data_IF_702087492314
#
_entry.id   IF_702087492314
#
_cell.length_a   1.000
_cell.length_b   1.000
_cell.length_c   1.000
_cell.angle_alpha   90.00
_cell.angle_beta   90.00
_cell.angle_gamma   90.00
#
_symmetry.space_group_name_H-M   'P 1'
#
loop_
_entity.id
_entity.type
_entity.pdbx_description
1 polymer ?
#
# COMPACT_ATOMS: atom_id res chain seq x y z
N UNK A 1 -29.18 38.82 -17.48
CA UNK A 1 -28.65 37.73 -19.19
C UNK A 1 -27.67 37.16 -18.60
N UNK A 2 -26.50 38.09 -18.83
CA UNK A 2 -25.23 37.95 -18.83
C UNK A 2 -24.63 37.13 -17.03
N UNK A 3 -25.39 38.35 -16.27
CA UNK A 3 -25.41 37.51 -14.86
C UNK A 3 -25.24 36.06 -14.68
N UNK A 4 -26.26 35.30 -15.07
CA UNK A 4 -26.87 34.01 -15.19
C UNK A 4 -26.35 33.29 -16.21
N UNK A 5 -25.49 33.30 -17.03
CA UNK A 5 -24.37 32.69 -17.61
C UNK A 5 -23.17 32.55 -17.17
N UNK A 6 -22.15 33.75 -16.38
CA UNK A 6 -21.26 33.99 -15.52
C UNK A 6 -21.63 32.43 -14.31
N UNK A 7 -22.76 32.71 -13.63
CA UNK A 7 -22.62 31.58 -12.91
C UNK A 7 -22.86 30.33 -13.30
N UNK A 8 -23.29 30.44 -14.34
CA UNK A 8 -23.03 29.14 -14.63
C UNK A 8 -21.69 28.36 -14.86
N UNK A 9 -21.01 29.09 -15.64
CA UNK A 9 -19.72 28.89 -16.51
C UNK A 9 -18.78 28.55 -15.05
N UNK A 10 -19.17 29.51 -13.59
CA UNK A 10 -18.76 29.59 -12.34
C UNK A 10 -18.65 27.62 -12.06
N UNK A 11 -20.02 27.44 -11.84
CA UNK A 11 -20.57 26.14 -11.66
C UNK A 11 -19.55 25.15 -12.51
N UNK A 12 -19.44 25.30 -13.68
CA UNK A 12 -18.91 24.08 -14.55
C UNK A 12 -17.38 23.76 -13.98
N UNK A 13 -16.73 24.75 -13.56
CA UNK A 13 -15.03 25.19 -13.52
C UNK A 13 -14.99 24.30 -12.31
N UNK A 14 -15.67 23.82 -11.29
CA UNK A 14 -15.79 23.21 -10.04
C UNK A 14 -15.40 21.59 -10.13
N UNK A 15 -15.79 20.66 -11.37
CA UNK A 15 -15.54 19.78 -11.23
C UNK A 15 -14.58 18.91 -11.43
N UNK A 16 -13.18 19.96 -11.71
CA UNK A 16 -12.09 18.93 -12.08
C UNK A 16 -11.15 18.96 -10.66
N UNK A 17 -12.31 18.62 -9.37
CA UNK A 17 -11.03 17.86 -8.59
C UNK A 17 -10.39 16.32 -9.02
N UNK A 18 -9.22 16.21 -8.97
CA UNK A 18 -8.42 15.58 -9.69
C UNK A 18 -8.58 14.25 -8.51
N UNK A 19 -9.38 13.11 -8.32
CA UNK A 19 -9.38 12.43 -7.22
C UNK A 19 -8.27 11.45 -7.48
N UNK A 20 -7.52 11.52 -6.44
CA UNK A 20 -6.21 10.61 -6.67
C UNK A 20 -7.14 9.14 -6.89
N UNK A 21 -6.93 8.50 -7.80
CA UNK A 21 -7.45 7.11 -8.01
C UNK A 21 -6.62 6.14 -7.03
N UNK A 22 -7.47 5.71 -6.03
CA UNK A 22 -6.58 4.89 -5.05
C UNK A 22 -7.17 3.27 -5.26
N UNK A 23 -6.21 2.22 -5.34
CA UNK A 23 -6.84 1.01 -5.35
C UNK A 23 -6.25 0.18 -4.19
N UNK A 24 -7.36 -0.01 -3.45
CA UNK A 24 -7.22 -0.68 -2.11
C UNK A 24 -6.48 -2.77 -2.24
N UNK A 25 -5.96 -3.27 -1.85
CA UNK A 25 -5.33 -4.05 -1.67
C UNK A 25 -6.35 -5.39 -1.27
N UNK A 26 -6.70 -6.04 -2.76
CA UNK A 26 -7.13 -7.31 -2.26
C UNK A 26 -6.55 -8.28 -3.12
N UNK A 27 -6.98 -9.77 -2.70
CA UNK A 27 -5.95 -11.10 -3.52
C UNK A 27 -6.42 -10.79 -5.27
N UNK A 28 -7.53 -10.19 -5.18
CA UNK A 28 -8.27 -10.75 -6.89
C UNK A 28 -7.37 -8.95 -7.48
N UNK A 29 -6.58 -7.75 -6.90
CA UNK A 29 -6.09 -6.89 -7.61
C UNK A 29 -4.93 -7.70 -8.31
N UNK A 30 -4.71 -7.09 -9.93
CA UNK A 30 -3.34 -7.35 -10.46
C UNK A 30 -3.14 -5.90 -10.94
N UNK A 31 -1.97 -5.21 -10.46
CA UNK A 31 -1.69 -4.35 -11.09
C UNK A 31 -1.00 -4.48 -13.06
N UNK A 32 -1.51 -3.56 -13.68
CA UNK A 32 -1.43 -3.63 -15.18
C UNK A 32 -0.89 -2.03 -15.08
N UNK A 33 0.08 -1.89 -16.33
CA UNK A 33 0.70 -0.54 -17.00
C UNK A 33 -0.12 0.39 -17.12
N UNK A 34 -1.34 0.44 -17.28
CA UNK A 34 -2.52 1.21 -17.24
C UNK A 34 -2.80 1.92 -15.81
N UNK A 35 -2.36 1.49 -15.11
CA UNK A 35 -2.65 1.78 -13.31
C UNK A 35 -1.59 2.63 -13.31
N UNK A 36 -0.01 2.79 -14.12
CA UNK A 36 0.85 3.69 -13.70
C UNK A 36 0.22 5.12 -14.52
N UNK A 37 -0.10 6.50 -13.43
CA UNK A 37 -1.15 7.59 -14.33
C UNK A 37 -0.58 9.03 -14.20
N UNK A 38 0.75 8.63 -13.15
CA UNK A 38 2.16 9.65 -13.50
C UNK A 38 2.49 9.93 -14.85
N UNK A 39 2.69 11.11 -14.84
CA UNK A 39 3.14 12.29 -15.82
C UNK A 39 4.27 11.51 -16.28
N UNK A 40 5.06 11.33 -15.32
CA UNK A 40 6.75 10.61 -15.44
C UNK A 40 6.61 8.99 -16.04
N UNK A 41 5.55 8.35 -16.23
CA UNK A 41 5.42 6.93 -16.57
C UNK A 41 5.78 7.35 -17.80
N UNK A 42 6.65 6.85 -18.58
CA UNK A 42 7.43 6.39 -20.10
C UNK A 42 7.51 5.44 -20.37
N UNK A 43 7.30 4.96 -21.50
CA UNK A 43 8.28 3.37 -22.24
C UNK A 43 9.01 4.18 -23.73
N UNK A 44 10.31 4.35 -23.74
CA UNK A 44 11.01 4.99 -24.63
C UNK A 44 12.70 4.41 -24.89
N UNK A 45 13.07 3.86 -25.97
CA UNK A 45 13.73 3.60 -26.36
C UNK A 45 15.40 4.51 -26.17
N UNK A 46 14.99 5.53 -25.85
CA UNK A 46 16.13 6.95 -25.86
C UNK A 46 16.43 6.68 -24.59
N UNK A 47 15.51 6.23 -23.36
CA UNK A 47 16.07 6.39 -21.78
C UNK A 47 17.15 6.25 -22.10
N UNK A 48 18.17 6.77 -20.97
CA UNK A 48 19.23 6.32 -20.11
C UNK A 48 19.15 5.48 -19.39
N UNK A 49 18.06 5.21 -18.48
CA UNK A 49 17.89 4.53 -17.33
C UNK A 49 16.74 4.16 -16.91
N UNK A 50 16.44 2.89 -16.45
CA UNK A 50 14.97 2.29 -15.63
C UNK A 50 14.86 3.09 -14.57
N UNK A 51 13.49 3.56 -14.18
CA UNK A 51 13.22 3.99 -12.72
C UNK A 51 12.16 3.07 -12.88
N UNK A 52 11.58 3.22 -11.02
CA UNK A 52 10.36 2.71 -10.89
C UNK A 52 10.04 3.11 -9.36
N UNK A 53 9.03 3.89 -9.14
CA UNK A 53 8.17 4.69 -7.88
C UNK A 53 7.01 3.33 -8.12
N UNK A 54 7.23 2.61 -6.75
CA UNK A 54 5.93 1.70 -6.47
C UNK A 54 4.37 2.09 -6.44
N UNK A 55 4.68 3.07 -5.74
CA UNK A 55 2.66 4.01 -5.50
C UNK A 55 2.09 3.05 -4.52
N UNK A 56 2.75 2.40 -3.67
CA UNK A 56 2.18 1.62 -3.19
C UNK A 56 2.33 2.33 -1.80
N UNK A 57 1.13 2.43 -0.49
CA UNK A 57 1.36 2.80 1.20
C UNK A 57 0.91 1.84 1.59
N UNK A 58 1.33 2.17 3.20
CA UNK A 58 0.45 1.42 3.99
C UNK A 58 0.13 2.16 4.75
N UNK A 59 -0.80 3.06 4.91
CA UNK A 59 -1.52 4.10 5.67
C UNK A 59 -2.10 3.77 7.37
N UNK A 60 -2.04 4.56 8.01
CA UNK A 60 -2.26 3.86 9.32
C UNK A 60 -3.53 5.75 9.74
N UNK A 61 -4.76 5.68 9.79
CA UNK A 61 -5.64 6.20 10.06
C UNK A 61 -5.72 6.23 11.69
N UNK A 62 -4.66 7.16 12.19
CA UNK A 62 -4.88 7.23 13.71
C UNK A 62 -5.07 8.37 14.59
N UNK A 63 -5.24 9.63 13.95
CA UNK A 63 -5.83 10.43 14.44
C UNK A 63 -7.59 10.27 15.28
N UNK A 64 -7.48 10.05 16.39
CA UNK A 64 -8.46 9.58 17.43
C UNK A 64 -8.40 10.07 18.07
N UNK A 65 -9.00 10.56 19.24
CA UNK A 65 -9.08 11.07 21.04
C UNK A 65 -8.86 9.64 21.62
N UNK A 66 -8.45 9.68 22.79
CA UNK A 66 -7.94 8.98 24.02
C UNK A 66 -10.10 8.24 24.09
N UNK A 67 -10.35 8.84 23.85
CA UNK A 67 -11.77 8.05 24.10
C UNK A 67 -12.55 7.48 23.32
N UNK A 68 -12.20 7.64 22.05
CA UNK A 68 -12.91 6.72 20.80
C UNK A 68 -11.56 5.73 20.46
N UNK A 69 -10.84 5.95 20.79
CA UNK A 69 -9.40 4.38 21.29
C UNK A 69 -9.79 3.73 21.78
N UNK A 70 -10.29 3.78 23.19
CA UNK A 70 -11.00 3.05 23.98
C UNK A 70 -11.80 1.92 23.96
N UNK A 71 -12.80 2.75 22.54
CA UNK A 71 -13.70 2.37 21.90
C UNK A 71 -14.06 1.54 20.68
N UNK A 72 -12.74 1.56 20.48
CA UNK A 72 -12.17 1.40 18.91
C UNK A 72 -12.28 -0.76 19.04
N UNK A 73 -13.39 -0.93 18.75
CA UNK A 73 -13.13 -3.04 18.39
C UNK A 73 -12.12 -3.16 17.39
N UNK A 74 -12.43 -2.53 16.48
CA UNK A 74 -11.24 -2.80 15.03
C UNK A 74 -10.40 -2.29 14.61
N UNK A 75 -9.38 -2.23 15.31
CA UNK A 75 -7.79 -1.23 15.27
C UNK A 75 -7.72 -1.55 13.43
N UNK A 76 -7.99 -2.85 13.24
CA UNK A 76 -7.54 -3.46 11.74
C UNK A 76 -7.73 -2.80 10.83
N UNK A 77 -9.24 -1.78 10.92
CA UNK A 77 -9.40 -1.08 10.16
C UNK A 77 -9.10 0.27 9.34
N UNK A 78 -8.21 0.67 10.53
CA UNK A 78 -7.60 1.72 10.65
C UNK A 78 -6.00 1.42 10.01
N UNK A 79 -5.79 0.55 9.76
CA UNK A 79 -4.49 0.32 8.58
C UNK A 79 -5.06 0.03 7.13
N UNK A 80 -4.35 0.79 6.02
CA UNK A 80 -5.07 0.22 4.88
C UNK A 80 -3.60 0.03 3.87
N UNK A 81 -3.84 -0.89 2.94
CA UNK A 81 -2.75 -1.01 1.80
C UNK A 81 -3.59 -0.54 0.81
N UNK A 82 -2.97 0.64 0.17
CA UNK A 82 -3.24 1.38 -1.32
C UNK A 82 -2.41 1.45 -2.36
N UNK A 83 -2.53 1.26 -3.38
CA UNK A 83 -2.15 1.71 -4.63
C UNK A 83 -2.42 3.42 -5.31
N UNK A 84 -1.45 4.03 -5.27
CA UNK A 84 -2.11 5.53 -5.56
C UNK A 84 -1.46 5.06 -7.17
N UNK A 85 -2.34 5.50 -7.89
CA UNK A 85 -2.21 5.27 -9.38
C UNK A 85 -1.33 6.68 -9.76
N UNK A 86 -1.53 8.04 -9.68
CA UNK A 86 -0.82 9.25 -9.56
C UNK A 86 0.34 8.96 -8.82
N UNK A 87 0.99 8.71 -8.26
CA UNK A 87 1.81 8.52 -7.26
C UNK A 87 2.93 7.35 -7.55
N UNK A 88 2.61 5.93 -8.50
CA UNK A 88 3.11 5.52 -8.91
C UNK A 88 3.83 5.86 -10.36
N UNK A 89 5.19 5.38 -10.73
CA UNK A 89 6.04 5.29 -12.09
C UNK A 89 6.70 4.29 -12.43
N UNK A 90 6.38 3.93 -13.98
CA UNK A 90 7.57 3.26 -14.55
C UNK A 90 8.08 4.14 -15.43
N UNK A 91 9.55 4.47 -15.53
CA UNK A 91 10.23 4.76 -16.78
C UNK A 91 10.85 4.06 -17.30
N UNK A 92 10.84 3.09 -18.53
CA UNK A 92 11.59 2.14 -18.65
C UNK A 92 12.01 2.01 -20.63
N UNK A 93 13.11 1.60 -20.97
CA UNK A 93 13.52 1.45 -22.21
C UNK A 93 13.10 0.67 -23.14
N UNK A 94 11.86 -0.61 -22.58
CA UNK A 94 10.93 -1.05 -23.43
C UNK A 94 9.89 -1.85 -22.72
N UNK A 95 8.82 -2.06 -23.62
CA UNK A 95 7.62 -2.42 -22.72
C UNK A 95 7.93 -4.44 -21.80
N UNK A 96 9.20 -4.72 -22.47
CA UNK A 96 9.32 -6.36 -21.56
C UNK A 96 10.25 -5.50 -20.14
N UNK A 97 10.38 -4.75 -20.60
CA UNK A 97 11.16 -3.85 -19.05
C UNK A 97 10.27 -3.26 -18.47
N UNK A 98 8.88 -2.96 -19.10
CA UNK A 98 8.04 -2.09 -17.74
C UNK A 98 7.27 -3.37 -17.50
N UNK A 99 6.92 -4.53 -18.42
CA UNK A 99 6.63 -5.32 -17.77
C UNK A 99 6.79 -6.11 -16.40
N UNK A 100 8.30 -6.07 -16.77
CA UNK A 100 8.98 -6.78 -15.27
C UNK A 100 8.81 -5.94 -14.04
N UNK A 101 9.05 -4.21 -14.37
CA UNK A 101 8.55 -3.48 -13.23
C UNK A 101 7.27 -3.64 -13.01
N UNK A 102 5.98 -3.54 -13.67
CA UNK A 102 4.72 -3.85 -13.01
C UNK A 102 5.21 -4.93 -11.84
N UNK A 103 4.85 -5.85 -12.60
CA UNK A 103 5.50 -7.46 -11.74
C UNK A 103 6.24 -7.33 -10.34
N UNK A 104 6.84 -6.79 -10.16
CA UNK A 104 7.71 -5.94 -8.79
C UNK A 104 7.46 -5.11 -8.35
N UNK A 105 6.43 -4.12 -9.00
CA UNK A 105 5.33 -3.39 -8.20
C UNK A 105 4.62 -3.71 -7.68
N UNK A 106 3.50 -5.02 -7.82
CA UNK A 106 2.77 -6.20 -7.86
C UNK A 106 3.02 -6.35 -6.74
N UNK A 107 4.54 -7.24 -6.13
CA UNK A 107 5.09 -7.75 -5.36
C UNK A 107 5.30 -6.52 -4.35
N UNK A 108 5.57 -5.36 -4.31
CA UNK A 108 5.68 -4.54 -3.06
C UNK A 108 4.20 -4.31 -3.07
N UNK A 109 3.28 -4.05 -3.52
CA UNK A 109 1.65 -4.26 -3.44
C UNK A 109 1.41 -5.39 -1.91
N UNK A 110 1.66 -6.86 -2.41
CA UNK A 110 1.79 -7.98 -1.70
C UNK A 110 2.62 -7.44 -0.48
N UNK A 111 3.73 -7.54 -0.49
CA UNK A 111 4.30 -6.98 0.75
C UNK A 111 3.82 -5.58 1.49
N UNK A 112 3.35 -4.77 1.31
CA UNK A 112 2.99 -3.74 1.94
C UNK A 112 1.96 -4.10 2.96
N UNK A 113 0.97 -5.12 2.14
CA UNK A 113 -0.18 -5.77 2.93
C UNK A 113 0.52 -7.05 4.02
N UNK A 114 1.26 -7.40 3.45
CA UNK A 114 2.32 -8.33 4.64
C UNK A 114 2.45 -7.60 5.82
N UNK A 115 2.83 -6.30 5.42
CA UNK A 115 3.48 -5.45 6.31
C UNK A 115 2.71 -4.80 6.98
N UNK A 116 1.35 -4.29 6.38
CA UNK A 116 0.05 -4.25 6.82
C UNK A 116 -0.18 -5.23 8.61
N UNK A 117 -0.46 -6.32 7.88
CA UNK A 117 -0.84 -7.35 8.69
C UNK A 117 -0.41 -7.71 9.87
N UNK A 118 1.43 -7.66 9.66
CA UNK A 118 2.38 -7.59 10.68
C UNK A 118 2.29 -6.35 12.14
N UNK A 119 1.73 -5.14 11.18
CA UNK A 119 1.35 -4.12 12.07
C UNK A 119 0.17 -4.47 12.94
N UNK A 120 -1.10 -4.88 11.96
CA UNK A 120 -2.70 -5.10 12.55
C UNK A 120 -2.21 -6.17 13.85
N UNK A 121 -1.27 -6.88 13.71
CA UNK A 121 -1.46 -8.28 14.65
C UNK A 121 -0.78 -7.47 15.92
N UNK A 122 0.54 -7.10 15.89
CA UNK A 122 1.30 -6.55 16.99
C UNK A 122 0.32 -5.29 17.44
N UNK A 123 -0.43 -4.42 17.26
CA UNK A 123 -1.51 -3.45 17.83
C UNK A 123 -2.32 -4.30 18.45
N UNK A 124 -3.05 -5.15 17.91
CA UNK A 124 -4.09 -6.06 18.61
C UNK A 124 -3.35 -7.00 19.50
N UNK A 125 -2.13 -7.46 19.71
CA UNK A 125 -1.46 -7.83 20.83
C UNK A 125 -1.06 -7.08 21.83
N UNK A 126 -0.56 -5.56 21.71
CA UNK A 126 -0.22 -4.85 22.52
C UNK A 126 -2.13 -3.16 23.19
N UNK A 127 -2.93 -3.62 22.18
CA UNK A 127 -3.99 -2.56 22.67
C UNK A 127 -4.44 -2.91 24.02
N UNK A 128 -4.61 -3.76 25.16
CA UNK A 128 -4.73 -3.47 26.38
C UNK A 128 -3.48 -2.62 27.31
N UNK A 129 -2.33 -2.22 26.40
CA UNK A 129 -0.87 -1.98 27.11
C UNK A 129 -0.85 -0.58 27.22
N UNK A 130 -2.07 0.67 26.39
CA UNK A 130 -1.47 2.01 25.67
C UNK A 130 -3.07 1.85 26.17
N UNK A 131 -2.36 3.61 26.28
CA UNK A 131 -4.05 4.20 26.81
C UNK A 131 -3.99 5.81 25.86
N UNK A 132 -2.92 5.81 24.90
CA UNK A 132 -3.41 6.42 23.77
C UNK A 132 -2.68 6.07 22.46
N UNK A 133 -3.22 6.65 20.99
CA UNK A 133 -2.88 6.25 19.87
C UNK A 133 -1.35 6.35 19.61
N UNK A 134 -0.89 7.64 20.30
CA UNK A 134 0.67 7.70 20.21
C UNK A 134 1.49 6.87 20.38
N UNK A 135 1.20 5.66 21.25
CA UNK A 135 1.91 4.57 21.39
C UNK A 135 2.45 3.66 20.33
N UNK A 136 1.61 3.50 19.15
CA UNK A 136 1.89 2.69 17.81
C UNK A 136 2.54 3.75 16.56
N UNK A 137 2.70 4.79 17.10
CA UNK A 137 3.56 5.49 15.87
C UNK A 137 5.21 5.20 15.57
N UNK A 138 5.70 4.66 17.18
CA UNK A 138 7.10 3.69 17.07
C UNK A 138 7.14 2.35 16.19
N UNK A 139 6.00 1.67 16.75
CA UNK A 139 5.55 0.68 16.16
C UNK A 139 5.37 0.36 14.48
N UNK A 140 4.41 1.30 13.90
CA UNK A 140 4.20 1.48 12.58
C UNK A 140 5.82 2.24 12.12
N UNK A 141 6.57 3.15 12.71
CA UNK A 141 7.77 3.25 12.14
C UNK A 141 8.80 2.27 11.85
N UNK A 142 8.61 1.37 13.02
CA UNK A 142 9.30 0.56 12.72
C UNK A 142 8.91 -0.94 11.68
N UNK A 143 7.56 -0.95 11.33
CA UNK A 143 7.15 -1.98 10.05
C UNK A 143 7.35 -1.11 9.04
N UNK A 144 7.17 0.24 8.73
CA UNK A 144 7.62 0.90 7.85
C UNK A 144 9.57 0.71 7.43
N UNK A 145 10.45 0.68 8.47
CA UNK A 145 11.63 0.42 8.04
C UNK A 145 11.87 -1.10 7.33
N UNK A 146 11.29 -1.57 7.94
CA UNK A 146 11.54 -3.61 7.64
C UNK A 146 10.96 -3.15 6.27
N UNK A 147 9.66 -2.51 5.99
CA UNK A 147 9.04 -2.74 4.86
C UNK A 147 10.50 -2.54 3.36
N UNK A 148 10.92 -1.09 4.13
CA UNK A 148 12.09 -0.15 3.40
C UNK A 148 12.57 -1.30 2.72
N UNK A 149 12.98 -2.20 3.87
CA UNK A 149 14.44 -2.98 3.86
C UNK A 149 14.17 -4.00 3.15
N UNK A 150 13.17 -4.60 3.03
CA UNK A 150 12.78 -5.94 2.47
C UNK A 150 12.69 -5.36 1.03
N UNK A 151 12.30 -4.37 0.41
CA UNK A 151 12.05 -4.00 -0.66
C UNK A 151 13.13 -3.59 -1.07
N UNK A 152 14.01 -3.10 -0.88
CA UNK A 152 15.43 -2.89 -1.14
C UNK A 152 15.88 -4.01 -1.25
N UNK A 153 15.92 -5.25 -0.62
CA UNK A 153 16.77 -6.84 -0.63
C UNK A 153 16.09 -7.19 -1.94
N UNK A 154 14.78 -7.19 -2.09
CA UNK A 154 14.37 -8.01 -3.33
C UNK A 154 14.48 -7.07 -4.83
N UNK A 155 14.58 -5.95 -4.75
CA UNK A 155 14.70 -5.01 -6.01
C UNK A 155 15.38 -5.52 -6.45
N UNK A 156 16.87 -5.57 -5.45
CA UNK A 156 18.74 -5.66 -5.85
C UNK A 156 18.75 -7.17 -6.38
N UNK A 157 18.03 -8.29 -5.69
CA UNK A 157 17.78 -9.73 -5.74
C UNK A 157 17.38 -9.49 -7.29
N UNK A 158 16.01 -9.42 -7.27
CA UNK A 158 15.63 -9.46 -8.56
C UNK A 158 15.55 -8.12 -9.69
N UNK A 159 17.09 -7.67 -9.81
CA UNK A 159 16.80 -6.43 -10.90
C UNK A 159 15.82 -5.76 -10.90
N UNK A 160 15.33 -5.21 -9.97
CA UNK A 160 13.77 -5.19 -10.55
C UNK A 160 12.66 -5.63 -11.47
N UNK A 161 12.37 -6.81 -11.22
CA UNK A 161 11.62 -7.68 -11.47
C UNK A 161 11.95 -8.68 -12.84
N UNK A 162 13.18 -8.12 -13.27
CA UNK A 162 14.19 -8.69 -14.77
C UNK A 162 13.85 -10.47 -13.98
N UNK A 163 14.85 -10.95 -12.75
CA UNK A 163 14.84 -12.29 -12.70
C UNK A 163 13.50 -12.74 -11.68
N UNK A 164 12.40 -12.94 -13.03
CA UNK A 164 11.41 -13.09 -12.56
C UNK A 164 10.88 -14.50 -11.69
N UNK A 165 11.73 -15.58 -11.96
CA UNK A 165 11.41 -16.67 -11.02
C UNK A 165 12.07 -16.41 -9.84
N UNK A 166 12.89 -15.60 -9.44
CA UNK A 166 13.27 -15.10 -8.12
C UNK A 166 11.86 -14.28 -7.33
N UNK A 167 11.49 -13.54 -8.33
CA UNK A 167 10.51 -12.44 -7.90
C UNK A 167 9.60 -13.55 -7.64
N UNK A 168 8.88 -14.10 -8.39
CA UNK A 168 7.72 -15.21 -8.45
C UNK A 168 7.89 -16.06 -7.21
N UNK A 169 9.06 -16.54 -6.55
CA UNK A 169 9.28 -17.24 -5.16
C UNK A 169 9.06 -16.38 -4.37
N UNK A 170 9.71 -14.84 -4.03
CA UNK A 170 9.45 -14.06 -3.51
C UNK A 170 8.33 -13.32 -3.19
N UNK A 171 7.87 -13.17 -4.32
CA UNK A 171 5.76 -13.10 -3.88
C UNK A 171 4.94 -14.24 -3.67
N UNK A 172 5.61 -15.46 -3.72
CA UNK A 172 4.81 -16.98 -2.99
C UNK A 172 5.44 -16.70 -1.90
N UNK A 173 6.37 -16.48 -1.31
CA UNK A 173 6.25 -16.51 0.30
C UNK A 173 5.75 -15.27 1.15
N UNK A 174 5.74 -14.22 0.06
CA UNK A 174 4.76 -13.11 0.96
C UNK A 174 3.32 -13.03 0.69
N UNK A 175 2.74 -13.72 -0.22
CA UNK A 175 1.93 -14.37 -0.33
C UNK A 175 1.04 -15.51 0.99
N UNK A 176 1.82 -16.71 0.87
CA UNK A 176 1.95 -17.65 2.48
C UNK A 176 2.15 -16.88 3.58
N UNK A 177 2.95 -16.09 3.73
CA UNK A 177 2.71 -15.28 4.94
C UNK A 177 1.24 -14.47 5.06
N UNK A 178 1.02 -13.58 4.22
CA UNK A 178 -0.56 -13.15 4.28
C UNK A 178 -1.38 -14.10 4.49
N UNK A 179 -1.11 -14.85 4.04
CA UNK A 179 -2.94 -16.41 4.48
C UNK A 179 -2.33 -16.86 5.64
N UNK A 180 -1.00 -17.06 6.37
CA UNK A 180 -0.82 -17.09 8.08
C UNK A 180 -0.81 -16.41 8.86
N UNK A 181 -1.46 -15.28 8.42
CA UNK A 181 -2.57 -13.82 8.82
C UNK A 181 -3.26 -13.32 8.98
N UNK A 182 -4.24 -14.33 7.84
CA UNK A 182 -5.46 -14.20 7.33
C UNK A 182 -6.40 -13.30 8.48
N UNK A 183 -6.20 -13.98 9.90
CA UNK A 183 -6.98 -13.18 11.07
C UNK A 183 -6.95 -12.01 11.05
N UNK A 184 -6.11 -10.94 10.57
CA UNK A 184 -5.29 -9.86 10.54
C UNK A 184 -5.33 -8.94 9.54
N UNK A 185 -6.38 -9.20 8.51
CA UNK A 185 -7.12 -8.41 7.50
C UNK A 185 -7.54 -7.10 7.92
N UNK A 186 -7.37 -6.45 7.14
CA UNK A 186 -8.09 -4.76 7.20
C UNK A 186 -9.82 -5.39 7.78
N UNK A 187 -10.46 -5.94 7.26
CA UNK A 187 -11.85 -6.27 7.41
C UNK A 187 -12.23 -7.25 8.81
N UNK A 188 -11.48 -8.12 9.33
CA UNK A 188 -11.32 -8.92 9.56
C UNK A 188 -11.50 -8.61 11.28
N UNK A 189 -12.07 -9.54 12.00
CA UNK A 189 -11.87 -9.19 13.53
C UNK A 189 -10.97 -10.38 14.47
N UNK A 190 -10.05 -9.73 14.31
CA UNK A 190 -8.99 -10.65 15.42
C UNK A 190 -9.70 -11.90 16.37
N UNK A 191 -9.38 -13.17 16.41
CA UNK A 191 -9.64 -14.19 17.63
C UNK A 191 -9.43 -13.59 18.70
N UNK A 192 -10.77 -14.09 19.51
CA UNK A 192 -10.44 -13.23 21.32
C UNK A 192 -9.41 -13.47 21.43
N UNK A 193 -7.99 -13.19 21.92
CA UNK A 193 -6.73 -13.66 22.39
C UNK A 193 -6.56 -14.68 23.12
N UNK A 194 -6.53 -15.72 22.81
CA UNK A 194 -6.25 -16.96 23.45
C UNK A 194 -5.44 -16.43 25.27
N UNK A 195 -6.28 -16.51 25.94
CA UNK A 195 -5.37 -15.80 27.34
C UNK A 195 -4.29 -17.58 27.74
N UNK A 196 -3.24 -17.00 27.42
CA UNK A 196 -1.93 -18.32 27.44
C UNK A 196 -2.29 -18.47 28.93
N UNK A 197 -2.53 -19.82 28.91
CA UNK A 197 -2.69 -20.23 30.38
C UNK A 197 -1.35 -20.84 30.75
N UNK A 198 -0.97 -19.79 31.47
CA UNK A 198 0.52 -20.05 32.73
C UNK A 198 -0.24 -21.25 33.82
#
# INVERSE_FOLDING_TARGET
MIRTILIAILVLLVNVGNAQTKIEWSPEVELGIANFKSEQTEINSDLESNFVQTGAYMNFNYQMSSYEFMFTKNFNSKVSTEFVESAAVISAVDSTTADFMVDFVQYNFDLTELYARKFRKEIYEEKGAFSSSDFFLPIFEKYQKELTSENARVSKLTELGKKSELLKSERQRVLKEIEILSDYCKSCKPPKSKKKRN
#
